data_IF_509958869698
#
_entry.id   IF_509958869698
#
_cell.length_a   1.000
_cell.length_b   1.000
_cell.length_c   1.000
_cell.angle_alpha   90.00
_cell.angle_beta   90.00
_cell.angle_gamma   90.00
#
_symmetry.space_group_name_H-M   'P 1'
#
loop_
_entity.id
_entity.type
_entity.pdbx_description
1 polymer ?
#
# COMPACT_ATOMS: atom_id res chain seq x y z
N UNK A 1 16.02 -28.69 5.89
CA UNK A 1 15.08 -29.09 4.09
C UNK A 1 14.53 -27.76 4.33
N UNK A 2 14.62 -27.04 3.03
CA UNK A 2 13.91 -25.72 2.98
C UNK A 2 12.67 -25.77 2.16
N UNK A 3 11.40 -25.03 3.14
CA UNK A 3 10.03 -25.14 2.92
C UNK A 3 9.83 -23.65 2.02
N UNK A 4 9.15 -23.94 1.04
CA UNK A 4 8.91 -23.15 0.37
C UNK A 4 7.06 -22.51 0.56
N UNK A 5 7.36 -21.26 0.61
CA UNK A 5 5.69 -20.74 0.55
C UNK A 5 5.51 -19.89 -0.27
N UNK A 6 4.04 -20.09 -0.85
CA UNK A 6 3.53 -19.29 -1.65
C UNK A 6 2.08 -18.12 -1.37
N UNK A 7 2.73 -16.89 -1.09
CA UNK A 7 1.21 -16.31 -0.96
C UNK A 7 0.63 -15.30 -2.02
N UNK A 8 -0.90 -15.42 -1.70
CA UNK A 8 -1.69 -15.12 -2.29
C UNK A 8 -1.55 -13.68 -2.55
N UNK A 9 -1.90 -12.69 -3.95
CA UNK A 9 -1.90 -11.52 -3.99
C UNK A 9 -3.10 -10.28 -3.62
N UNK A 10 -3.99 -11.25 -3.02
CA UNK A 10 -4.84 -10.28 -2.15
C UNK A 10 -5.11 -11.10 -0.74
N UNK A 11 -5.51 -10.27 0.01
CA UNK A 11 -5.84 -11.11 1.81
C UNK A 11 -3.85 -11.51 2.37
N UNK A 12 -3.26 -11.12 1.61
CA UNK A 12 -1.46 -11.41 2.00
C UNK A 12 -1.27 -11.52 3.69
N UNK A 13 -1.42 -10.55 4.30
CA UNK A 13 -1.45 -10.51 5.25
C UNK A 13 -1.54 -11.72 6.72
N UNK A 14 -3.31 -12.26 6.14
CA UNK A 14 -3.95 -13.14 7.16
C UNK A 14 -2.94 -14.52 6.67
N UNK A 15 -3.35 -14.63 5.01
CA UNK A 15 -2.01 -15.72 4.84
C UNK A 15 -0.64 -16.02 5.01
N UNK A 16 0.12 -14.77 5.33
CA UNK A 16 1.31 -14.82 6.04
C UNK A 16 0.90 -14.78 7.35
N UNK A 17 0.15 -14.73 8.10
CA UNK A 17 0.22 -15.02 9.44
C UNK A 17 -0.44 -16.53 9.61
N UNK A 18 -1.16 -17.02 8.59
CA UNK A 18 -1.66 -18.70 9.08
C UNK A 18 0.17 -19.35 8.53
N UNK A 19 0.59 -19.04 7.86
CA UNK A 19 1.75 -20.02 7.46
C UNK A 19 3.07 -19.35 8.53
N UNK A 20 3.22 -18.19 9.20
CA UNK A 20 4.28 -17.77 9.90
C UNK A 20 3.43 -18.51 11.21
N UNK A 21 2.49 -18.69 11.86
CA UNK A 21 2.22 -19.65 13.19
C UNK A 21 2.31 -21.30 12.62
N UNK A 22 2.21 -21.44 11.35
CA UNK A 22 2.32 -23.43 10.92
C UNK A 22 3.82 -23.19 11.18
N UNK A 23 4.78 -22.28 11.03
CA UNK A 23 6.33 -22.07 10.98
C UNK A 23 6.71 -22.40 11.74
N UNK A 24 6.13 -21.68 12.64
CA UNK A 24 6.81 -21.00 14.32
C UNK A 24 6.17 -21.90 15.38
N UNK A 25 5.04 -22.68 14.89
CA UNK A 25 4.63 -24.01 15.39
C UNK A 25 5.43 -25.35 15.72
N UNK A 26 6.31 -25.58 14.29
CA UNK A 26 6.72 -26.89 14.48
C UNK A 26 8.36 -26.26 14.41
N UNK A 27 8.43 -24.79 14.86
CA UNK A 27 9.85 -24.79 15.82
C UNK A 27 11.00 -24.97 13.60
N UNK A 28 10.50 -24.23 12.62
CA UNK A 28 11.13 -24.37 11.35
C UNK A 28 11.81 -22.70 11.70
N UNK A 29 12.91 -22.76 11.66
CA UNK A 29 13.93 -21.57 11.34
C UNK A 29 14.03 -20.73 10.25
N UNK A 30 13.80 -19.46 10.69
CA UNK A 30 14.28 -18.20 9.33
C UNK A 30 14.72 -19.28 8.21
N UNK A 31 16.07 -19.62 8.44
CA UNK A 31 16.96 -20.10 7.16
C UNK A 31 16.23 -21.56 6.52
N UNK A 32 15.41 -22.01 7.35
CA UNK A 32 14.84 -23.20 6.59
C UNK A 32 13.59 -23.11 5.47
N UNK A 33 13.38 -21.73 5.61
CA UNK A 33 11.99 -21.02 5.23
C UNK A 33 11.99 -20.16 3.87
N UNK A 34 11.51 -20.35 2.74
CA UNK A 34 11.84 -19.13 1.35
C UNK A 34 10.20 -18.87 1.26
N UNK A 35 10.40 -17.15 1.58
CA UNK A 35 8.79 -17.01 1.77
C UNK A 35 8.65 -16.30 0.13
N UNK A 36 9.90 -16.34 -0.66
CA UNK A 36 9.49 -15.14 -2.03
C UNK A 36 8.99 -15.96 -2.82
N UNK A 37 8.99 -17.49 -2.95
CA UNK A 37 7.65 -18.43 -3.82
C UNK A 37 8.63 -18.29 -5.08
N UNK A 38 9.01 -19.45 -5.62
CA UNK A 38 8.89 -20.39 -6.68
C UNK A 38 9.68 -19.49 -8.05
N UNK A 39 10.40 -18.61 -7.83
CA UNK A 39 11.17 -18.40 -8.81
C UNK A 39 12.60 -18.86 -8.61
N UNK A 40 12.70 -19.18 -7.53
CA UNK A 40 14.26 -20.04 -7.05
C UNK A 40 14.35 -21.27 -7.48
N UNK A 41 15.21 -21.92 -7.70
CA UNK A 41 15.80 -22.75 -8.60
C UNK A 41 15.41 -23.78 -8.08
N UNK A 42 14.58 -24.18 -6.39
CA UNK A 42 14.50 -24.84 -5.76
C UNK A 42 13.53 -25.23 -5.57
N UNK A 43 12.82 -26.71 -6.14
CA UNK A 43 11.47 -27.33 -5.33
C UNK A 43 11.21 -27.47 -3.64
N UNK A 44 11.35 -26.29 -2.97
CA UNK A 44 10.96 -26.60 -1.36
C UNK A 44 9.63 -27.57 -0.90
N UNK A 45 10.18 -28.02 0.46
CA UNK A 45 8.98 -28.77 0.58
C UNK A 45 7.81 -27.87 0.92
N UNK A 46 6.43 -28.13 1.33
CA UNK A 46 5.28 -27.86 1.76
C UNK A 46 5.55 -27.48 2.99
N UNK A 47 5.12 -26.55 3.67
CA UNK A 47 5.17 -26.38 5.38
C UNK A 47 3.70 -27.71 5.82
N UNK A 48 4.21 -27.78 6.80
CA UNK A 48 2.77 -29.40 7.43
C UNK A 48 1.51 -28.24 7.52
N UNK A 49 0.15 -28.84 7.07
CA UNK A 49 -0.75 -28.38 6.96
C UNK A 49 -1.67 -28.48 8.31
N UNK A 50 -1.16 -28.55 9.16
CA UNK A 50 -1.62 -28.37 10.83
C UNK A 50 -0.42 -27.84 11.65
N UNK A 51 -1.36 -27.08 12.70
CA UNK A 51 0.05 -26.51 13.34
C UNK A 51 1.05 -27.64 14.02
N UNK A 52 1.92 -27.50 14.59
CA UNK A 52 2.46 -28.74 15.64
C UNK A 52 2.45 -27.94 17.25
N UNK A 53 3.09 -28.89 17.95
CA UNK A 53 2.77 -28.51 19.53
C UNK A 53 3.16 -27.48 19.84
N UNK A 54 4.04 -26.51 19.25
CA UNK A 54 4.91 -25.21 20.11
C UNK A 54 3.86 -24.15 19.99
N UNK A 55 3.42 -23.25 21.04
CA UNK A 55 2.34 -21.97 20.73
C UNK A 55 3.14 -20.61 21.05
N UNK A 56 3.63 -19.98 19.62
CA UNK A 56 4.46 -19.15 20.27
C UNK A 56 2.83 -17.81 20.65
N UNK A 57 3.50 -16.88 21.37
CA UNK A 57 2.27 -15.85 21.61
C UNK A 57 3.63 -14.36 21.25
N UNK A 58 3.00 -13.55 20.84
CA UNK A 58 3.67 -12.22 20.20
C UNK A 58 2.45 -11.10 20.77
N UNK A 59 3.04 -9.78 21.08
CA UNK A 59 3.20 -8.77 21.55
C UNK A 59 1.99 -7.86 20.66
N UNK A 60 1.13 -6.83 20.73
CA UNK A 60 0.17 -6.47 20.08
C UNK A 60 1.15 -5.36 19.07
N UNK A 61 2.16 -4.86 19.96
CA UNK A 61 3.14 -3.65 19.06
C UNK A 61 3.78 -4.67 17.85
N UNK A 62 3.94 -6.12 17.99
CA UNK A 62 4.59 -6.95 16.67
C UNK A 62 3.70 -7.01 15.20
N UNK A 63 2.32 -7.15 16.29
CA UNK A 63 1.07 -7.67 15.06
C UNK A 63 0.96 -5.95 14.37
N UNK A 64 0.80 -4.78 15.03
CA UNK A 64 0.75 -3.66 14.41
C UNK A 64 2.07 -3.27 13.75
N UNK A 65 3.29 -3.38 13.43
CA UNK A 65 4.35 -3.49 12.74
C UNK A 65 4.06 -4.00 11.52
N UNK A 66 3.83 -5.71 11.77
CA UNK A 66 3.83 -6.63 10.99
C UNK A 66 2.94 -6.11 9.61
N UNK A 67 1.33 -5.59 9.97
CA UNK A 67 -0.11 -5.02 9.39
C UNK A 67 0.57 -3.73 8.66
N UNK A 68 1.92 -3.25 8.99
CA UNK A 68 2.51 -2.11 8.44
C UNK A 68 3.17 -2.72 7.27
N UNK A 69 4.05 -3.58 7.61
CA UNK A 69 5.46 -3.78 7.05
C UNK A 69 5.26 -4.86 5.73
N UNK A 70 3.65 -5.65 6.40
CA UNK A 70 3.48 -6.78 5.15
C UNK A 70 3.07 -6.46 3.86
N UNK A 71 2.74 -4.63 3.51
CA UNK A 71 2.63 -3.82 2.59
C UNK A 71 3.54 -3.80 1.60
N UNK A 72 5.14 -3.54 2.19
CA UNK A 72 6.14 -3.43 1.92
C UNK A 72 6.05 -3.63 0.44
N UNK A 73 7.07 -3.28 -0.31
CA UNK A 73 7.61 -3.57 -2.05
C UNK A 73 8.26 -4.88 -2.11
N UNK A 74 9.52 -4.52 -0.79
CA UNK A 74 10.94 -5.45 -0.44
C UNK A 74 10.66 -7.04 -0.71
N UNK A 75 10.42 -8.06 -1.13
CA UNK A 75 10.28 -9.28 -1.19
C UNK A 75 10.48 -10.11 -0.19
N UNK A 76 11.81 -9.66 0.49
CA UNK A 76 12.65 -9.96 2.02
C UNK A 76 11.32 -9.78 3.34
N UNK A 77 10.31 -9.09 2.84
CA UNK A 77 9.79 -8.28 3.83
C UNK A 77 8.57 -9.37 4.59
N UNK A 78 8.46 -10.50 3.97
CA UNK A 78 7.69 -11.59 4.92
C UNK A 78 8.82 -12.64 5.73
N UNK A 79 10.08 -12.73 5.20
CA UNK A 79 11.32 -13.45 5.92
C UNK A 79 11.38 -12.58 7.38
N UNK A 80 12.06 -10.85 7.20
CA UNK A 80 12.29 -10.50 7.96
C UNK A 80 10.95 -9.99 8.99
N UNK A 81 9.83 -10.38 8.91
CA UNK A 81 9.04 -10.58 9.99
C UNK A 81 8.89 -11.55 10.47
N UNK A 82 9.23 -12.90 9.41
CA UNK A 82 9.10 -14.05 10.39
C UNK A 82 10.67 -13.73 11.00
N UNK A 83 11.27 -13.56 11.02
CA UNK A 83 12.79 -13.26 11.65
C UNK A 83 12.48 -12.66 12.51
N UNK A 84 11.91 -11.73 13.24
CA UNK A 84 11.43 -10.78 14.09
C UNK A 84 10.73 -11.56 15.19
N UNK A 85 9.55 -12.25 14.97
CA UNK A 85 8.77 -13.38 15.15
C UNK A 85 9.41 -14.62 15.50
N UNK A 86 10.14 -15.11 15.29
CA UNK A 86 11.43 -16.32 15.87
C UNK A 86 12.18 -15.44 17.07
N UNK A 87 12.65 -14.43 16.72
CA UNK A 87 13.69 -13.58 17.67
C UNK A 87 12.79 -14.03 18.80
N UNK A 88 11.27 -13.17 18.70
CA UNK A 88 10.77 -12.69 19.50
C UNK A 88 10.52 -13.76 20.52
N UNK A 89 9.85 -15.03 20.16
CA UNK A 89 9.72 -16.34 20.79
C UNK A 89 10.67 -16.91 20.80
N UNK A 90 11.67 -16.75 21.16
CA UNK A 90 12.96 -17.22 21.73
C UNK A 90 13.90 -16.35 22.37
N UNK A 91 13.19 -15.50 23.06
CA UNK A 91 13.08 -13.89 23.57
C UNK A 91 15.08 -13.55 23.75
N UNK A 92 15.62 -13.75 21.99
CA UNK A 92 16.60 -13.16 21.70
C UNK A 92 16.83 -12.03 21.14
N UNK A 93 17.05 -11.03 22.37
CA UNK A 93 17.43 -9.38 21.69
C UNK A 93 16.08 -9.04 22.00
N UNK A 94 16.11 -7.59 20.94
CA UNK A 94 14.62 -6.56 21.13
C UNK A 94 14.55 -6.33 19.29
N UNK A 95 14.12 -7.65 18.63
CA UNK A 95 13.56 -7.37 17.23
C UNK A 95 13.00 -6.39 17.01
N UNK A 96 11.98 -5.11 17.75
CA UNK A 96 11.01 -4.30 17.31
C UNK A 96 11.77 -3.13 17.88
N UNK A 97 12.86 -2.94 18.53
CA UNK A 97 13.63 -2.02 19.12
C UNK A 97 14.35 -1.09 17.69
N UNK A 98 13.80 0.25 17.61
CA UNK A 98 14.80 0.76 16.90
C UNK A 98 16.41 0.95 16.46
N UNK A 99 16.47 0.81 17.81
CA UNK A 99 18.04 -0.10 18.35
C UNK A 99 19.02 -0.99 17.60
N UNK A 100 17.93 -1.61 17.42
CA UNK A 100 18.14 -3.17 16.95
C UNK A 100 18.28 -3.27 15.56
N UNK A 101 19.12 -3.85 14.24
CA UNK A 101 19.24 -3.40 12.97
C UNK A 101 18.07 -4.45 11.99
N UNK A 102 17.58 -5.27 12.64
CA UNK A 102 15.83 -5.70 11.90
C UNK A 102 14.63 -5.21 12.57
N UNK A 103 14.90 -4.67 13.96
CA UNK A 103 13.83 -3.56 14.04
C UNK A 103 13.57 -2.24 13.22
N UNK A 104 15.12 -2.17 13.23
CA UNK A 104 14.66 -0.41 12.54
C UNK A 104 14.79 -0.68 11.00
N UNK A 105 14.90 -1.83 10.24
CA UNK A 105 14.97 -2.11 8.93
C UNK A 105 13.16 -2.25 8.39
N UNK A 106 12.80 -2.94 9.45
CA UNK A 106 11.06 -3.30 9.94
C UNK A 106 10.47 -1.58 10.02
N UNK A 107 10.93 -0.89 11.23
CA UNK A 107 10.19 0.66 11.05
C UNK A 107 10.19 1.84 9.55
N UNK A 108 11.80 1.58 9.34
CA UNK A 108 11.92 2.43 7.75
C UNK A 108 11.00 1.82 6.52
N UNK A 109 10.60 0.32 6.72
CA UNK A 109 9.26 -0.07 5.83
C UNK A 109 8.65 0.22 6.13
N UNK A 110 7.92 0.22 7.18
CA UNK A 110 6.68 0.55 8.30
C UNK A 110 6.01 1.98 7.69
N UNK A 111 7.06 2.86 7.64
CA UNK A 111 7.19 4.38 7.40
C UNK A 111 6.92 4.67 5.87
N UNK A 112 8.12 4.23 5.01
CA UNK A 112 7.50 4.10 3.61
C UNK A 112 6.19 3.67 2.87
N UNK A 113 5.71 2.57 3.69
CA UNK A 113 4.02 1.99 3.54
C UNK A 113 2.96 3.04 3.72
N UNK A 114 3.33 3.84 5.18
CA UNK A 114 2.54 4.98 5.74
C UNK A 114 2.12 5.83 4.53
N UNK A 115 3.53 6.03 4.03
CA UNK A 115 3.71 7.68 3.11
C UNK A 115 3.08 7.21 2.05
N UNK A 116 3.18 5.97 1.23
CA UNK A 116 2.53 5.78 0.01
C UNK A 116 1.24 5.63 0.43
N UNK A 117 0.47 5.12 1.09
CA UNK A 117 -0.92 4.94 1.22
C UNK A 117 -1.68 6.79 1.61
N UNK A 118 -0.56 7.40 2.48
CA UNK A 118 -0.81 8.97 2.66
C UNK A 118 -1.11 9.31 1.11
N UNK A 119 -0.07 8.91 -0.18
CA UNK A 119 -0.08 9.39 -1.09
C UNK A 119 -1.44 8.82 -1.95
N UNK A 120 -1.93 7.73 -1.88
CA UNK A 120 -2.67 7.45 -2.61
C UNK A 120 -4.15 7.99 -1.91
N UNK A 121 -4.12 8.02 -0.80
CA UNK A 121 -5.10 9.24 0.03
C UNK A 121 -5.40 10.60 -0.99
N UNK A 122 -4.32 11.29 -0.88
CA UNK A 122 -4.37 12.69 -1.07
C UNK A 122 -4.17 12.34 -2.68
N UNK A 123 -3.94 11.75 -3.59
CA UNK A 123 -3.76 12.02 -4.96
C UNK A 123 -4.61 10.97 -5.81
N UNK A 124 -5.35 9.96 -5.32
CA UNK A 124 -6.50 9.30 -5.96
C UNK A 124 -7.14 10.34 -6.79
N UNK A 125 -7.67 10.51 -7.70
CA UNK A 125 -8.78 11.71 -8.77
C UNK A 125 -9.51 10.46 -9.37
N UNK A 126 -11.32 10.60 -8.58
CA UNK A 126 -12.24 9.67 -9.20
C UNK A 126 -12.58 10.92 -10.58
N UNK A 127 -12.46 9.70 -11.82
CA UNK A 127 -13.65 10.34 -13.06
C UNK A 127 -14.56 9.69 -13.23
N UNK A 128 -15.76 10.16 -13.83
CA UNK A 128 -17.14 9.97 -13.69
C UNK A 128 -16.98 9.17 -14.90
N UNK A 129 -17.67 7.89 -15.03
CA UNK A 129 -17.61 6.64 -16.40
C UNK A 129 -18.98 7.16 -16.78
N UNK A 130 -19.34 7.40 -18.46
CA UNK A 130 -20.51 7.35 -18.82
C UNK A 130 -21.88 6.51 -18.18
N UNK A 131 -22.83 6.87 -17.58
CA UNK A 131 -23.76 6.07 -17.34
C UNK A 131 -24.62 5.16 -17.94
N UNK A 132 -24.58 3.84 -17.54
CA UNK A 132 -24.95 2.81 -18.03
C UNK A 132 -26.20 2.18 -16.82
N UNK A 133 -26.35 2.47 -15.64
CA UNK A 133 -27.03 2.25 -14.74
C UNK A 133 -27.57 3.21 -13.53
N UNK A 134 -28.20 2.45 -12.86
CA UNK A 134 -28.90 3.35 -11.90
C UNK A 134 -28.06 4.42 -10.92
N UNK A 135 -26.88 4.08 -10.55
CA UNK A 135 -25.61 4.25 -9.32
C UNK A 135 -24.85 5.19 -10.74
N UNK A 136 -24.28 6.36 -9.85
CA UNK A 136 -22.87 6.45 -10.27
C UNK A 136 -21.64 5.77 -10.70
N UNK A 137 -21.27 5.91 -11.53
CA UNK A 137 -19.65 5.31 -11.64
C UNK A 137 -18.46 5.94 -11.66
N UNK A 138 -17.33 5.85 -10.92
CA UNK A 138 -16.43 6.39 -11.00
C UNK A 138 -15.49 5.51 -11.11
N UNK A 139 -13.92 5.70 -11.89
CA UNK A 139 -12.53 5.34 -12.17
C UNK A 139 -11.69 6.20 -11.74
N UNK A 140 -10.53 5.61 -11.05
CA UNK A 140 -9.54 6.38 -10.70
C UNK A 140 -7.99 5.53 -11.14
N UNK A 141 -7.12 5.63 -11.83
CA UNK A 141 -5.92 5.36 -11.84
C UNK A 141 -4.66 6.00 -10.76
N UNK A 142 -4.13 4.76 -10.02
CA UNK A 142 -2.95 5.06 -9.11
C UNK A 142 -1.89 4.23 -9.35
N UNK A 143 -0.58 4.71 -9.03
CA UNK A 143 0.74 4.05 -9.30
C UNK A 143 1.55 4.17 -8.19
N UNK A 144 0.99 2.93 -7.17
CA UNK A 144 1.43 3.07 -5.60
C UNK A 144 2.96 2.17 -5.83
N UNK A 145 3.96 2.92 -4.93
CA UNK A 145 5.54 2.52 -4.41
C UNK A 145 5.47 0.98 -3.96
N UNK A 146 4.20 0.69 -2.88
CA UNK A 146 4.23 -0.09 -2.32
C UNK A 146 2.57 -0.80 -2.66
N UNK A 147 2.99 -2.47 -2.06
CA UNK A 147 1.62 -3.31 -2.06
C UNK A 147 0.18 -2.48 -1.86
N UNK A 148 0.41 -1.45 -1.61
CA UNK A 148 -0.87 -0.83 -0.49
C UNK A 148 -2.14 -0.47 -1.06
N UNK A 149 -2.85 -1.19 -2.40
CA UNK A 149 -4.14 -1.18 -2.60
C UNK A 149 -4.68 -1.63 -1.51
N UNK A 150 -4.91 -2.97 -0.77
CA UNK A 150 -5.43 -3.74 0.44
C UNK A 150 -6.29 -2.70 1.20
N UNK A 151 -4.85 -2.67 2.32
CA UNK A 151 -5.03 -1.28 2.95
C UNK A 151 -5.28 -0.08 2.66
N UNK A 152 -5.13 0.49 2.09
CA UNK A 152 -5.55 2.02 1.36
C UNK A 152 -6.97 2.15 0.84
N UNK A 153 -7.80 1.15 0.19
CA UNK A 153 -8.91 1.48 -0.42
C UNK A 153 -9.97 1.48 0.67
N UNK A 154 -9.87 0.95 1.83
CA UNK A 154 -10.57 1.09 3.06
C UNK A 154 -10.90 2.92 3.22
N UNK A 155 -10.05 3.44 3.09
CA UNK A 155 -10.42 4.73 3.04
C UNK A 155 -11.70 5.25 2.11
N UNK A 156 -11.14 4.87 0.77
CA UNK A 156 -12.44 5.29 0.01
C UNK A 156 -13.69 5.10 0.41
N UNK A 157 -13.90 3.31 0.10
CA UNK A 157 -15.18 2.92 0.65
C UNK A 157 -16.03 3.65 1.75
N UNK A 158 -15.29 3.77 3.14
CA UNK A 158 -16.38 4.77 4.10
C UNK A 158 -16.15 6.07 3.74
N UNK A 159 -15.94 7.16 2.84
CA UNK A 159 -16.21 8.10 2.29
C UNK A 159 -16.81 8.39 1.33
N UNK A 160 -17.00 7.34 0.50
CA UNK A 160 -17.61 7.51 -0.83
C UNK A 160 -18.53 5.73 -0.91
N UNK A 161 -19.24 5.56 0.09
CA UNK A 161 -19.95 4.47 -0.04
C UNK A 161 -21.42 5.03 -0.76
N UNK A 162 -21.83 6.04 -1.35
CA UNK A 162 -23.02 6.42 -1.78
C UNK A 162 -22.75 6.01 -3.61
N UNK A 163 -21.50 6.45 -3.89
CA UNK A 163 -21.27 5.60 -5.52
C UNK A 163 -20.46 4.29 -5.24
N UNK A 164 -20.11 3.80 -6.67
CA UNK A 164 -19.52 2.61 -7.43
C UNK A 164 -18.25 3.22 -8.22
N UNK A 165 -17.26 2.61 -7.68
CA UNK A 165 -15.77 3.53 -8.16
C UNK A 165 -14.86 2.33 -8.12
N UNK A 166 -13.58 2.51 -8.96
CA UNK A 166 -12.66 1.51 -9.67
C UNK A 166 -11.42 2.22 -9.00
N UNK A 167 -10.56 2.02 -8.49
CA UNK A 167 -9.24 2.67 -8.29
C UNK A 167 -8.02 1.18 -8.90
N UNK A 168 -8.03 1.63 -10.29
CA UNK A 168 -7.03 0.54 -11.22
C UNK A 168 -5.63 0.83 -10.46
N UNK A 169 -4.81 0.15 -10.40
CA UNK A 169 -3.37 0.13 -10.45
C UNK A 169 -2.70 -0.87 -11.68
N UNK A 170 -1.33 -0.46 -11.63
CA UNK A 170 -0.59 -1.77 -12.35
C UNK A 170 -0.52 -2.98 -11.92
N UNK A 171 -0.72 -3.43 -10.57
CA UNK A 171 -0.25 -4.46 -9.52
C UNK A 171 -1.96 -5.22 -9.15
N UNK A 172 -2.58 -4.32 -9.02
CA UNK A 172 -4.04 -4.77 -8.14
C UNK A 172 -5.32 -3.88 -8.16
N UNK A 173 -6.18 -4.17 -8.52
CA UNK A 173 -7.18 -2.93 -8.67
C UNK A 173 -8.40 -3.06 -7.64
N UNK A 174 -8.67 -2.32 -6.96
CA UNK A 174 -9.61 -2.06 -6.04
C UNK A 174 -10.89 -1.59 -6.86
N UNK A 175 -12.50 -2.84 -6.14
CA UNK A 175 -13.34 -2.44 -6.48
C UNK A 175 -14.53 -2.26 -5.92
N UNK A 176 -15.39 -0.74 -5.54
CA UNK A 176 -16.27 -1.01 -4.62
C UNK A 176 -17.66 -0.71 -5.18
N UNK A 177 -18.73 -1.72 -5.25
CA UNK A 177 -19.93 -1.84 -6.00
C UNK A 177 -20.86 -2.35 -4.93
N UNK A 178 -21.82 -1.67 -4.84
CA UNK A 178 -22.93 -1.94 -4.26
C UNK A 178 -22.70 -2.21 -2.68
N UNK A 179 -21.88 -1.24 -1.95
CA UNK A 179 -21.11 -1.54 -0.60
C UNK A 179 -20.41 -2.09 -0.43
N UNK A 180 -19.95 -3.45 -1.60
CA UNK A 180 -18.49 -4.34 -1.39
C UNK A 180 -17.59 -3.81 -2.33
N UNK A 181 -16.69 -3.91 -1.03
CA UNK A 181 -15.20 -3.87 -1.60
C UNK A 181 -14.66 -5.13 -2.12
N UNK A 182 -14.17 -5.48 -3.29
CA UNK A 182 -13.40 -6.07 -3.75
C UNK A 182 -12.37 -6.17 -4.47
N UNK A 183 -11.21 -7.27 -4.85
CA UNK A 183 -9.67 -6.82 -4.98
C UNK A 183 -9.77 -7.93 -6.81
N UNK A 184 -9.48 -7.04 -7.49
CA UNK A 184 -9.14 -8.07 -8.78
C UNK A 184 -7.72 -8.03 -9.16
N UNK A 185 -7.33 -8.72 -10.22
CA UNK A 185 -5.69 -8.37 -10.85
C UNK A 185 -5.68 -6.88 -11.43
N UNK A 186 -4.28 -6.26 -11.40
CA UNK A 186 -4.06 -5.15 -11.84
C UNK A 186 -4.18 -5.43 -13.54
N UNK A 187 -3.96 -4.39 -14.00
CA UNK A 187 -4.33 -3.79 -15.38
C UNK A 187 -3.47 -2.52 -15.76
N UNK A 188 -3.47 -2.21 -17.22
CA UNK A 188 -3.00 -1.15 -17.76
C UNK A 188 -4.04 0.23 -17.36
N UNK A 189 -3.84 1.67 -17.77
CA UNK A 189 -3.87 1.90 -17.68
C UNK A 189 -5.60 2.58 -18.03
N UNK A 190 -6.76 2.30 -17.72
CA UNK A 190 -7.89 2.50 -18.38
C UNK A 190 -7.99 4.05 -19.18
N UNK A 191 -8.56 3.84 -20.32
CA UNK A 191 -8.98 4.96 -21.06
C UNK A 191 -9.75 6.34 -20.20
N UNK A 192 -9.64 6.73 -19.55
CA UNK A 192 -10.50 8.16 -18.78
C UNK A 192 -10.39 8.96 -19.49
N UNK A 193 -11.40 9.63 -20.36
CA UNK A 193 -11.57 10.68 -21.16
C UNK A 193 -11.47 11.74 -19.98
N UNK A 194 -10.75 13.07 -20.64
CA UNK A 194 -10.44 14.59 -19.75
C UNK A 194 -11.91 14.72 -19.23
N UNK A 195 -12.97 14.79 -18.25
CA UNK A 195 -14.06 15.04 -17.61
C UNK A 195 -14.14 16.22 -17.22
N UNK A 196 -15.17 17.04 -17.66
CA UNK A 196 -15.54 18.55 -17.52
C UNK A 196 -15.06 18.96 -15.79
N UNK A 197 -15.08 18.04 -15.52
CA UNK A 197 -14.94 18.30 -13.38
C UNK A 197 -13.21 19.29 -13.19
N UNK A 198 -12.27 18.93 -14.53
CA UNK A 198 -10.58 19.61 -14.37
C UNK A 198 -10.73 20.50 -14.01
N UNK A 199 -11.99 22.08 -14.74
CA UNK A 199 -12.33 22.98 -14.98
C UNK A 199 -12.65 23.42 -13.26
N UNK A 200 -13.97 22.79 -12.84
CA UNK A 200 -14.49 23.04 -11.44
C UNK A 200 -12.79 22.98 -10.16
N UNK A 201 -12.22 22.09 -10.79
CA UNK A 201 -11.20 21.96 -9.37
C UNK A 201 -9.69 22.68 -9.74
N UNK A 202 -9.52 23.29 -10.58
CA UNK A 202 -8.84 23.95 -11.06
C UNK A 202 -9.15 25.58 -10.13
N UNK A 203 -10.11 25.61 -10.73
CA UNK A 203 -10.71 27.14 -10.24
C UNK A 203 -10.91 26.87 -8.36
N UNK A 204 -11.09 25.64 -7.56
CA UNK A 204 -11.56 25.87 -6.49
C UNK A 204 -9.79 25.46 -5.89
N UNK A 205 -8.85 25.37 -6.52
CA UNK A 205 -7.49 24.83 -5.96
C UNK A 205 -7.06 26.69 -5.89
N UNK A 206 -7.15 27.48 -7.17
CA UNK A 206 -6.41 28.50 -7.51
C UNK A 206 -7.33 29.48 -6.62
N UNK A 207 -8.52 29.75 -5.89
CA UNK A 207 -8.68 30.50 -4.73
C UNK A 207 -8.23 30.16 -3.45
N UNK A 208 -7.86 28.35 -2.98
CA UNK A 208 -7.36 28.47 -1.22
C UNK A 208 -5.62 29.13 -1.43
N UNK A 209 -5.30 28.49 -3.07
CA UNK A 209 -3.35 29.46 -2.78
C UNK A 209 -2.94 30.03 -2.27
N UNK A 210 -2.58 30.52 -1.21
CA UNK A 210 -1.73 32.04 -0.56
C UNK A 210 -0.57 31.69 -1.12
N UNK A 211 -0.40 32.60 -2.06
CA UNK A 211 1.12 32.65 -2.47
C UNK A 211 2.30 32.73 -1.34
N UNK A 212 2.02 33.54 -0.28
CA UNK A 212 2.87 34.03 0.94
C UNK A 212 3.23 32.82 1.45
N UNK A 213 2.11 31.67 1.20
CA UNK A 213 2.98 30.51 2.52
C UNK A 213 3.23 29.51 1.45
N UNK A 214 3.82 29.53 0.29
CA UNK A 214 4.37 28.31 -0.70
C UNK A 214 5.65 28.03 -0.10
N UNK A 215 5.42 26.83 0.71
CA UNK A 215 7.18 26.36 1.09
C UNK A 215 7.50 25.21 0.16
N UNK A 216 7.84 25.72 -1.16
CA UNK A 216 7.98 24.84 -2.55
C UNK A 216 8.92 23.52 -2.75
N UNK A 217 10.01 23.77 -1.59
CA UNK A 217 10.97 22.39 -1.14
C UNK A 217 9.32 21.80 -0.41
N UNK A 218 8.54 22.10 0.05
CA UNK A 218 7.87 20.90 1.00
C UNK A 218 6.61 20.39 -0.14
N UNK A 219 6.30 21.79 -0.75
CA UNK A 219 5.36 21.14 -1.64
C UNK A 219 5.95 20.27 -3.07
N UNK A 220 6.87 20.20 -3.18
CA UNK A 220 8.09 19.09 -4.00
C UNK A 220 8.43 17.86 -3.50
N UNK A 221 8.40 17.91 -2.48
CA UNK A 221 8.63 16.47 -1.49
C UNK A 221 7.10 16.22 -1.14
N UNK A 222 6.01 16.61 -0.76
CA UNK A 222 4.28 16.03 -0.73
C UNK A 222 4.00 15.69 -2.13
N UNK A 223 4.30 16.66 -3.26
CA UNK A 223 4.02 16.30 -4.09
C UNK A 223 4.75 16.05 -5.64
N UNK A 224 5.81 14.56 -5.28
CA UNK A 224 6.45 13.93 -6.66
C UNK A 224 5.79 13.80 -8.48
N UNK A 225 6.55 14.70 -9.17
CA UNK A 225 6.62 14.62 -9.90
C UNK A 225 5.54 13.60 -11.39
N UNK A 226 5.95 12.46 -10.62
CA UNK A 226 5.44 10.91 -11.42
C UNK A 226 3.74 11.16 -11.22
N UNK A 227 3.33 11.81 -9.97
CA UNK A 227 1.93 11.86 -9.69
C UNK A 227 0.88 12.88 -10.32
N UNK A 228 1.69 13.97 -11.07
CA UNK A 228 1.45 15.29 -11.53
C UNK A 228 0.59 14.79 -12.90
N UNK A 229 0.62 13.55 -13.53
CA UNK A 229 -0.12 13.09 -14.47
C UNK A 229 -1.46 12.59 -14.52
N UNK A 230 -1.44 12.45 -13.21
CA UNK A 230 -2.87 12.18 -12.32
C UNK A 230 -3.97 13.49 -11.54
N UNK A 231 -3.03 14.64 -11.53
CA UNK A 231 -3.55 16.09 -11.25
C UNK A 231 -3.40 16.71 -11.89
N UNK A 232 -4.80 17.25 -12.50
CA UNK A 232 -5.10 18.31 -13.49
C UNK A 232 -5.09 19.76 -12.87
N UNK A 233 -4.52 20.02 -11.73
CA UNK A 233 -4.08 21.03 -10.94
C UNK A 233 -2.70 21.38 -11.23
N UNK A 234 -1.89 20.47 -11.26
CA UNK A 234 -0.03 20.73 -11.60
C UNK A 234 -0.19 21.41 -12.91
N UNK A 235 -1.21 21.59 -13.60
CA UNK A 235 -1.04 22.13 -14.89
C UNK A 235 -0.96 23.74 -14.42
N UNK A 236 -1.67 24.24 -13.66
CA UNK A 236 -1.61 25.60 -13.51
C UNK A 236 -0.35 26.33 -11.99
N UNK A 237 0.14 25.13 -11.68
CA UNK A 237 1.29 25.27 -10.85
C UNK A 237 2.52 26.06 -11.64
N UNK A 238 2.97 26.08 -12.95
CA UNK A 238 3.76 26.88 -13.60
C UNK A 238 3.44 28.23 -13.13
N UNK A 239 2.06 28.56 -13.61
CA UNK A 239 1.63 30.00 -14.01
C UNK A 239 1.59 30.48 -12.90
N UNK A 240 1.37 29.89 -11.78
CA UNK A 240 0.75 30.07 -10.34
C UNK A 240 1.88 30.63 -9.62
N UNK A 241 3.27 30.07 -9.80
CA UNK A 241 4.69 30.13 -9.54
C UNK A 241 5.08 31.68 -10.23
N UNK A 242 5.21 31.76 -11.24
CA UNK A 242 5.42 32.93 -12.17
C UNK A 242 4.39 34.21 -11.68
N UNK A 243 3.40 33.89 -11.33
CA UNK A 243 2.66 35.14 -10.61
C UNK A 243 2.45 35.38 -9.41
N UNK A 244 3.39 34.41 -8.57
CA UNK A 244 3.80 34.72 -6.88
C UNK A 244 5.07 35.44 -7.23
N UNK A 245 5.96 35.39 -8.37
CA UNK A 245 7.44 35.74 -8.02
C UNK A 245 7.02 37.20 -8.87
N UNK A 246 5.62 37.39 -9.19
CA UNK A 246 5.71 38.99 -10.01
C UNK A 246 4.89 39.52 -8.57
N UNK A 247 4.72 39.34 -7.55
CA UNK A 247 3.93 39.89 -6.74
C UNK A 247 4.20 40.18 -4.99
N UNK A 248 5.82 39.63 -5.25
CA UNK A 248 6.62 40.19 -4.10
C UNK A 248 7.76 40.96 -4.48
#
# INVERSE_FOLDING_TARGET
>A
MIYSVKLPDGGTFDAWREMARIAISHGIEPNDIDWIGADGLFDGASLPNAPGEHKASVTQGFLKLAHSVIWHSNPERFGLLYQALWRLDRNAGEPLSHADPLGRRLHLMAKSVGRDIHKMHAFVRFRELPETGLRRRFAAWFEPEHNIVEPGSSFFAKRFADMDWVIATPRLTARFEAGRLSYHPGGTRPDLSEDATETLWGTYFANIFNPARVKLNAMRSEMPKKYWKNLPETRLIPDMLRDAESRV
#
